data_IF_081698637101
#
_entry.id   IF_081698637101
#
_cell.length_a   1.000
_cell.length_b   1.000
_cell.length_c   1.000
_cell.angle_alpha   90.00
_cell.angle_beta   90.00
_cell.angle_gamma   90.00
#
_symmetry.space_group_name_H-M   'P 1'
#
loop_
_entity.id
_entity.type
_entity.pdbx_description
1 polymer ?
#
# COMPACT_ATOMS: atom_id res chain seq x y z
N UNK A 1 26.05 -84.63 -13.94
CA UNK A 1 26.30 -83.82 -12.59
C UNK A 1 26.98 -82.56 -12.98
N UNK A 2 25.55 -81.67 -13.86
CA UNK A 2 25.85 -80.15 -13.87
C UNK A 2 25.50 -79.72 -12.47
N UNK A 3 27.16 -78.71 -12.85
CA UNK A 3 27.20 -77.55 -12.07
C UNK A 3 26.56 -76.34 -12.71
N UNK A 4 25.23 -75.92 -11.98
CA UNK A 4 24.86 -74.26 -12.12
C UNK A 4 25.73 -73.18 -11.12
N UNK A 5 25.99 -72.75 -12.85
CA UNK A 5 26.83 -71.15 -12.06
C UNK A 5 25.70 -70.26 -11.64
N UNK A 6 26.18 -69.70 -10.81
CA UNK A 6 25.10 -68.39 -10.18
C UNK A 6 25.62 -66.99 -11.03
N UNK A 7 24.63 -66.21 -11.77
CA UNK A 7 25.53 -65.17 -12.27
C UNK A 7 25.07 -63.63 -11.08
N UNK A 8 25.56 -63.34 -10.78
CA UNK A 8 25.21 -62.18 -9.79
C UNK A 8 25.11 -61.27 -10.70
N UNK A 9 24.02 -60.65 -10.95
CA UNK A 9 23.85 -59.29 -12.02
C UNK A 9 23.97 -58.18 -10.67
N UNK A 10 25.01 -57.47 -10.48
CA UNK A 10 25.15 -56.47 -10.19
C UNK A 10 24.82 -54.94 -10.75
N UNK A 11 23.44 -54.58 -10.52
CA UNK A 11 22.55 -52.92 -10.98
C UNK A 11 23.12 -52.31 -10.31
N UNK A 12 24.05 -51.00 -10.62
CA UNK A 12 24.51 -50.19 -10.50
C UNK A 12 23.10 -49.07 -10.30
N UNK A 13 22.65 -48.94 -9.77
CA UNK A 13 21.53 -47.67 -9.67
C UNK A 13 22.50 -46.44 -9.18
N UNK A 14 22.82 -45.71 -10.57
CA UNK A 14 23.14 -44.60 -10.46
C UNK A 14 22.30 -43.47 -9.72
N UNK A 15 22.39 -43.05 -8.97
CA UNK A 15 21.13 -42.07 -8.08
C UNK A 15 21.60 -41.16 -8.88
N UNK A 16 20.98 -40.46 -9.98
CA UNK A 16 21.09 -39.07 -10.46
C UNK A 16 20.38 -37.82 -9.21
N UNK A 17 21.31 -37.51 -8.43
CA UNK A 17 20.86 -36.41 -7.93
C UNK A 17 20.69 -35.06 -8.34
N UNK A 18 19.58 -35.01 -9.19
CA UNK A 18 19.23 -33.55 -9.77
C UNK A 18 19.01 -32.79 -8.96
N UNK A 19 20.20 -31.90 -8.17
CA UNK A 19 20.07 -30.85 -7.23
C UNK A 19 19.13 -30.08 -8.12
N UNK A 20 17.80 -29.49 -7.54
CA UNK A 20 17.15 -28.93 -8.07
C UNK A 20 17.72 -27.47 -7.30
N UNK A 21 18.65 -26.56 -8.71
CA UNK A 21 19.25 -25.24 -8.08
C UNK A 21 17.87 -24.50 -8.11
N UNK A 22 17.51 -24.39 -7.09
CA UNK A 22 16.33 -23.53 -6.31
C UNK A 22 16.74 -21.55 -7.21
N UNK A 23 16.26 -21.56 -8.55
CA UNK A 23 16.44 -20.40 -9.11
C UNK A 23 16.29 -19.29 -7.95
N UNK A 24 16.97 -18.71 -7.14
CA UNK A 24 16.88 -17.35 -6.41
C UNK A 24 16.24 -16.59 -7.33
N UNK A 25 14.84 -16.58 -7.12
CA UNK A 25 13.94 -16.05 -7.95
C UNK A 25 14.63 -14.52 -7.58
N UNK A 26 14.83 -14.11 -9.08
CA UNK A 26 15.76 -12.38 -8.78
C UNK A 26 14.38 -11.32 -8.50
N UNK A 27 14.30 -11.40 -6.97
CA UNK A 27 14.14 -10.37 -6.30
C UNK A 27 13.96 -8.73 -7.08
N UNK A 28 12.89 -8.02 -7.09
CA UNK A 28 12.84 -6.54 -7.96
C UNK A 28 13.93 -5.79 -7.30
N UNK A 29 14.91 -5.43 -7.84
CA UNK A 29 16.27 -4.76 -7.02
C UNK A 29 15.62 -3.57 -6.66
N UNK A 30 14.02 -2.68 -6.76
CA UNK A 30 13.78 -1.53 -6.44
C UNK A 30 12.21 -2.04 -6.17
N UNK A 31 11.35 -1.92 -5.04
CA UNK A 31 9.89 -1.81 -4.90
C UNK A 31 9.80 -0.55 -4.52
N UNK A 32 8.48 -0.16 -5.36
CA UNK A 32 7.99 1.17 -5.53
C UNK A 32 6.40 0.92 -4.95
N UNK A 33 6.39 2.09 -4.14
CA UNK A 33 4.56 1.26 -3.14
C UNK A 33 4.09 3.03 -3.82
N UNK A 34 2.98 2.98 -4.68
CA UNK A 34 1.92 4.06 -5.39
C UNK A 34 0.97 4.32 -4.03
N UNK A 35 1.15 5.72 -3.62
CA UNK A 35 -0.36 6.09 -2.48
C UNK A 35 -0.79 7.14 -2.81
N UNK A 36 -1.69 7.00 -2.75
CA UNK A 36 -2.75 8.38 -2.81
C UNK A 36 -3.49 8.88 -1.34
N UNK A 37 -3.27 9.91 -1.34
CA UNK A 37 -4.28 10.62 0.19
C UNK A 37 -5.41 11.73 -0.36
N UNK A 38 -6.06 11.50 0.39
CA UNK A 38 -7.26 12.81 0.59
C UNK A 38 -8.25 12.12 -0.59
N UNK A 39 -8.29 11.12 -1.19
CA UNK A 39 -9.45 10.78 -1.70
C UNK A 39 -10.74 10.25 -0.62
N UNK A 40 -11.98 9.54 -1.51
CA UNK A 40 -12.24 9.82 -2.94
C UNK A 40 -12.69 10.97 -3.14
N UNK A 41 -12.02 11.66 -4.62
CA UNK A 41 -12.76 12.56 -5.28
C UNK A 41 -13.66 12.14 -6.34
N UNK A 42 -14.22 13.42 -7.06
CA UNK A 42 -14.87 12.68 -8.40
C UNK A 42 -13.90 12.07 -9.59
N UNK A 43 -12.70 12.66 -9.13
CA UNK A 43 -11.97 12.27 -10.48
C UNK A 43 -11.49 11.14 -9.96
N UNK A 44 -12.05 10.38 -9.26
CA UNK A 44 -11.22 9.08 -8.55
C UNK A 44 -11.36 7.63 -9.97
N UNK A 45 -12.22 7.79 -10.45
CA UNK A 45 -12.76 6.85 -11.41
C UNK A 45 -11.70 6.69 -12.74
N UNK A 46 -11.31 8.26 -12.81
CA UNK A 46 -10.37 8.18 -14.25
C UNK A 46 -8.98 7.80 -13.71
N UNK A 47 -8.27 8.07 -12.39
CA UNK A 47 -7.21 7.58 -11.72
C UNK A 47 -7.65 5.77 -11.46
N UNK A 48 -8.01 5.58 -11.31
CA UNK A 48 -8.42 3.91 -11.03
C UNK A 48 -8.35 3.36 -12.76
N UNK A 49 -8.83 4.02 -13.75
CA UNK A 49 -8.85 3.28 -14.78
C UNK A 49 -7.12 3.46 -15.65
N UNK A 50 -5.94 4.73 -15.01
CA UNK A 50 -5.05 4.33 -15.06
C UNK A 50 -4.35 3.52 -14.70
N UNK A 51 -4.64 3.12 -13.42
CA UNK A 51 -4.07 2.16 -12.93
C UNK A 51 -4.00 0.07 -13.15
N UNK A 52 -5.42 0.87 -13.85
CA UNK A 52 -6.36 -0.74 -14.08
C UNK A 52 -5.19 -0.80 -15.74
N UNK A 53 -4.96 0.51 -16.59
CA UNK A 53 -4.51 -0.14 -18.32
C UNK A 53 -3.08 0.05 -18.02
N UNK A 54 -2.56 0.08 -16.55
CA UNK A 54 -0.90 -0.26 -16.49
C UNK A 54 -0.46 -1.52 -15.36
N UNK A 55 -1.84 -2.35 -15.26
CA UNK A 55 -1.66 -3.47 -14.00
C UNK A 55 -0.89 -2.91 -12.80
N UNK A 56 -1.34 -2.04 -12.06
CA UNK A 56 -0.64 -1.63 -11.15
C UNK A 56 -1.34 -1.46 -9.98
N UNK A 57 -1.17 -2.38 -9.03
CA UNK A 57 -1.97 -2.29 -7.93
C UNK A 57 -1.53 -0.74 -6.91
N UNK A 58 -2.04 0.15 -6.21
CA UNK A 58 -2.02 1.23 -5.07
C UNK A 58 -2.51 1.13 -3.62
N UNK A 59 -2.16 2.07 -2.44
CA UNK A 59 -2.53 2.05 -1.75
C UNK A 59 -3.24 3.62 -1.49
N UNK A 60 -4.63 3.37 -1.20
CA UNK A 60 -5.73 4.63 -1.33
C UNK A 60 -5.63 5.16 0.33
N UNK A 61 -5.50 6.40 1.13
CA UNK A 61 -5.32 6.36 2.37
C UNK A 61 -6.58 7.71 1.93
N UNK A 62 -7.93 7.27 2.30
CA UNK A 62 -8.80 7.94 2.49
C UNK A 62 -9.54 8.88 3.62
N UNK A 63 -9.85 9.67 3.65
CA UNK A 63 -10.69 10.85 4.39
C UNK A 63 -12.14 10.12 4.41
N UNK A 64 -12.59 10.23 5.41
CA UNK A 64 -14.31 9.98 5.90
C UNK A 64 -14.86 10.97 5.53
N UNK A 65 -15.30 12.34 5.19
CA UNK A 65 -15.68 13.41 4.54
C UNK A 65 -15.76 12.84 3.08
N UNK A 66 -14.63 12.65 2.48
CA UNK A 66 -13.97 12.07 1.30
C UNK A 66 -15.23 10.77 0.88
N UNK A 67 -15.53 9.56 1.66
CA UNK A 67 -16.33 8.81 1.67
C UNK A 67 -17.88 8.94 1.52
N UNK A 68 -18.12 9.74 2.30
CA UNK A 68 -19.18 10.38 2.79
C UNK A 68 -19.64 11.08 1.36
N UNK A 69 -19.02 11.98 0.55
CA UNK A 69 -19.65 12.67 -0.57
C UNK A 69 -19.13 11.72 -1.40
N UNK A 70 -18.51 10.96 -1.88
CA UNK A 70 -18.23 9.84 -2.75
C UNK A 70 -17.97 8.33 -2.20
N UNK A 71 -19.49 7.73 -1.81
CA UNK A 71 -18.92 6.40 -1.53
C UNK A 71 -19.12 5.16 -2.55
N UNK A 72 -19.20 5.39 -3.82
CA UNK A 72 -19.28 4.79 -4.90
C UNK A 72 -17.83 4.74 -5.42
N UNK A 73 -17.50 6.18 -5.25
CA UNK A 73 -16.01 5.80 -5.90
C UNK A 73 -15.02 5.59 -4.76
N UNK A 74 -15.26 4.87 -3.18
CA UNK A 74 -14.47 4.47 -2.28
C UNK A 74 -14.91 3.28 -2.62
N UNK A 75 -16.01 2.42 -2.88
CA UNK A 75 -16.59 1.17 -3.39
C UNK A 75 -15.18 0.67 -4.43
N UNK A 76 -15.87 1.56 -5.73
CA UNK A 76 -14.90 0.96 -6.95
C UNK A 76 -13.25 0.98 -6.62
N UNK A 77 -11.98 1.87 -5.61
CA UNK A 77 -11.61 1.41 -5.14
C UNK A 77 -11.06 -0.04 -4.59
N UNK A 78 -12.39 0.10 -4.04
CA UNK A 78 -12.05 -1.87 -2.73
C UNK A 78 -12.47 -2.57 -4.07
N UNK A 79 -13.32 -2.78 -4.80
CA UNK A 79 -13.83 -3.60 -6.30
C UNK A 79 -12.51 -3.80 -7.15
N UNK A 80 -11.71 -2.79 -7.38
CA UNK A 80 -10.57 -2.61 -8.24
C UNK A 80 -9.28 -3.35 -8.05
N UNK A 81 -9.48 -4.06 -6.08
CA UNK A 81 -8.42 -4.51 -5.41
C UNK A 81 -7.33 -3.83 -5.25
N UNK A 82 -7.45 -2.44 -5.05
CA UNK A 82 -6.25 -1.49 -4.15
C UNK A 82 -6.55 -1.27 -2.80
N UNK A 83 -5.57 -1.78 -2.17
CA UNK A 83 -5.49 -1.03 -0.19
C UNK A 83 -6.26 -0.20 -0.25
N UNK A 84 -7.04 -0.20 0.90
CA UNK A 84 -7.60 1.39 1.70
C UNK A 84 -6.91 1.73 3.20
N UNK A 85 -6.14 2.46 3.54
CA UNK A 85 -6.56 2.75 4.49
C UNK A 85 -7.11 4.02 5.46
N UNK A 86 -6.75 4.63 6.51
CA UNK A 86 -7.51 5.82 7.08
C UNK A 86 -6.28 7.08 6.80
N UNK A 87 -6.69 8.02 6.38
CA UNK A 87 -6.54 9.28 6.61
C UNK A 87 -7.23 10.53 6.96
N UNK A 88 -8.29 9.32 8.26
CA UNK A 88 -8.85 10.32 9.55
C UNK A 88 -10.23 10.70 8.91
N UNK A 89 -10.99 11.17 9.71
CA UNK A 89 -12.70 11.55 8.90
C UNK A 89 -12.48 12.73 8.57
N UNK A 90 -11.70 13.92 8.37
CA UNK A 90 -11.59 15.29 8.81
C UNK A 90 -10.43 15.81 8.09
N UNK A 91 -9.67 15.24 8.33
CA UNK A 91 -7.79 15.68 7.89
C UNK A 91 -7.31 16.57 9.02
N UNK A 92 -8.20 16.80 10.37
CA UNK A 92 -7.53 17.75 11.19
C UNK A 92 -7.00 17.92 11.98
N UNK A 93 -5.30 18.11 11.69
CA UNK A 93 -4.22 17.75 11.89
C UNK A 93 -3.99 18.37 13.89
N UNK A 94 -4.53 19.19 14.27
CA UNK A 94 -4.70 19.86 15.40
C UNK A 94 -5.13 19.09 16.53
N UNK A 95 -6.25 18.59 16.32
CA UNK A 95 -7.22 17.22 16.74
C UNK A 95 -6.74 15.97 17.07
N UNK A 96 -5.86 15.49 15.87
CA UNK A 96 -5.52 14.21 15.67
C UNK A 96 -4.56 13.66 16.78
N UNK A 97 -3.83 15.10 17.57
CA UNK A 97 -2.69 14.90 18.70
C UNK A 97 -3.32 14.45 19.75
N UNK A 98 -4.89 14.19 19.98
CA UNK A 98 -5.23 13.70 21.18
C UNK A 98 -5.59 12.30 21.32
N UNK A 99 -5.66 11.18 21.71
CA UNK A 99 -5.53 10.42 22.09
C UNK A 99 -7.11 9.59 21.73
N UNK A 100 -7.75 10.38 22.59
CA UNK A 100 -9.27 10.08 22.80
C UNK A 100 -10.04 10.79 21.69
N UNK A 101 -10.04 11.85 20.81
CA UNK A 101 -9.93 12.13 19.50
C UNK A 101 -9.56 11.17 18.71
N UNK A 102 -8.43 10.68 18.42
CA UNK A 102 -7.77 9.98 17.41
C UNK A 102 -8.74 8.67 17.48
N UNK A 103 -9.16 7.83 19.08
CA UNK A 103 -9.77 6.88 18.43
C UNK A 103 -10.78 6.76 18.32
N UNK A 104 -11.53 7.89 18.54
CA UNK A 104 -13.29 8.31 18.03
C UNK A 104 -13.34 7.94 16.56
N UNK A 105 -11.94 9.45 15.74
CA UNK A 105 -11.75 9.42 14.61
C UNK A 105 -11.90 7.48 13.65
N UNK A 106 -10.94 6.73 14.29
CA UNK A 106 -10.25 5.47 13.39
C UNK A 106 -11.55 4.69 13.64
N UNK A 107 -12.54 4.71 14.62
CA UNK A 107 -14.02 4.33 14.63
C UNK A 107 -14.95 4.62 13.66
N UNK A 108 -15.06 6.01 13.99
CA UNK A 108 -15.94 6.56 12.48
C UNK A 108 -15.46 6.45 11.27
N UNK A 109 -13.96 6.28 10.92
CA UNK A 109 -13.62 6.02 9.74
C UNK A 109 -14.29 4.43 9.30
N UNK A 110 -13.66 3.88 9.81
CA UNK A 110 -14.29 2.08 9.75
C UNK A 110 -15.56 2.00 10.22
N UNK A 111 -16.16 2.51 11.00
CA UNK A 111 -18.14 2.83 10.97
C UNK A 111 -18.30 3.27 9.61
N UNK A 112 -17.81 4.51 9.16
CA UNK A 112 -18.53 4.89 7.77
C UNK A 112 -18.12 4.26 6.64
N UNK A 113 -16.88 3.36 6.82
CA UNK A 113 -16.68 3.16 5.20
C UNK A 113 -17.58 1.17 5.26
N UNK A 114 -17.93 0.54 6.59
CA UNK A 114 -19.15 -0.31 6.38
C UNK A 114 -20.82 0.21 6.27
N UNK A 115 -20.60 1.26 6.39
CA UNK A 115 -21.94 2.16 6.37
C UNK A 115 -22.51 2.02 4.67
N UNK A 116 -21.10 2.08 3.91
CA UNK A 116 -21.45 3.13 3.00
C UNK A 116 -20.51 2.59 1.74
N UNK A 117 -19.94 2.15 1.93
CA UNK A 117 -19.06 0.53 0.93
C UNK A 117 -19.11 -0.52 0.99
N UNK A 118 -18.46 -1.21 2.25
CA UNK A 118 -18.62 -2.77 2.19
C UNK A 118 -18.89 -2.72 4.36
N UNK A 119 -19.97 -3.81 4.63
CA UNK A 119 -20.07 -4.13 5.38
C UNK A 119 -19.27 -5.18 6.20
N UNK A 120 -18.41 -5.55 5.30
CA UNK A 120 -17.64 -6.46 6.28
C UNK A 120 -15.91 -5.64 5.82
N UNK A 121 -15.97 -4.47 5.47
CA UNK A 121 -14.67 -3.26 5.90
C UNK A 121 -13.98 -4.00 7.12
N UNK A 122 -12.51 -3.67 7.11
CA UNK A 122 -11.61 -3.51 7.89
C UNK A 122 -10.12 -2.89 7.31
N UNK A 123 -9.72 -2.10 7.94
CA UNK A 123 -8.04 -1.96 7.72
C UNK A 123 -7.27 -1.64 8.92
N UNK A 124 -5.81 -1.93 9.00
CA UNK A 124 -4.99 -1.53 9.70
C UNK A 124 -4.09 -0.59 9.42
N UNK A 125 -4.34 -0.07 8.02
CA UNK A 125 -3.23 0.96 7.88
C UNK A 125 -4.18 2.40 8.22
N UNK A 126 -3.36 2.87 8.58
CA UNK A 126 -3.22 4.37 9.05
C UNK A 126 -2.27 5.76 8.20
N UNK A 127 -2.50 6.66 7.56
CA UNK A 127 -1.67 7.85 7.35
C UNK A 127 -2.14 9.16 8.35
N UNK A 128 -1.18 9.56 9.04
CA UNK A 128 -1.06 10.61 9.90
C UNK A 128 -1.27 11.71 8.68
N UNK A 129 -2.35 12.47 8.77
CA UNK A 129 -2.73 14.14 8.20
C UNK A 129 -1.12 14.79 8.12
N UNK A 130 -0.61 14.74 7.36
CA UNK A 130 0.75 15.91 7.54
C UNK A 130 1.66 15.28 7.92
N UNK A 131 1.88 13.86 7.71
CA UNK A 131 2.92 12.61 8.30
C UNK A 131 3.34 13.10 9.76
N UNK A 132 4.13 11.85 10.33
CA UNK A 132 3.69 11.23 11.70
C UNK A 132 4.77 12.22 12.23
N UNK A 133 5.82 13.11 11.86
CA UNK A 133 6.57 13.67 12.42
C UNK A 133 5.96 14.81 13.29
N UNK A 134 5.03 15.23 12.83
CA UNK A 134 4.31 16.30 13.56
C UNK A 134 3.31 16.00 14.26
N UNK A 135 3.35 14.86 15.12
CA UNK A 135 2.44 13.89 16.26
C UNK A 135 3.44 13.84 17.37
N UNK A 136 2.96 13.84 18.65
CA UNK A 136 3.46 13.49 20.29
C UNK A 136 4.03 11.79 19.53
N UNK A 137 4.86 11.54 20.78
CA UNK A 137 5.10 9.92 20.95
C UNK A 137 4.25 9.39 21.67
N UNK A 138 2.94 9.83 21.81
CA UNK A 138 2.17 9.15 22.85
C UNK A 138 0.70 8.65 21.57
N UNK A 139 0.33 9.89 20.88
CA UNK A 139 -0.25 9.54 19.32
C UNK A 139 0.16 8.66 18.75
N UNK A 140 1.17 8.31 18.49
CA UNK A 140 2.10 7.80 17.49
C UNK A 140 2.14 6.18 18.40
N UNK A 141 2.32 5.88 19.71
CA UNK A 141 2.26 4.59 20.52
C UNK A 141 0.76 4.07 20.45
N UNK A 142 -0.15 5.35 20.69
CA UNK A 142 -1.83 4.85 20.30
C UNK A 142 -2.22 3.72 19.33
N UNK A 143 -1.68 5.06 17.99
CA UNK A 143 -1.80 3.93 16.78
C UNK A 143 -1.79 2.57 16.61
N UNK A 144 -0.40 2.29 17.32
CA UNK A 144 -0.21 1.24 17.22
C UNK A 144 -0.46 0.17 17.93
N UNK A 145 -0.40 0.39 19.14
CA UNK A 145 -0.93 -0.42 19.95
C UNK A 145 -2.67 -0.19 19.88
N UNK A 146 -3.34 0.30 18.83
CA UNK A 146 -4.77 0.05 18.81
C UNK A 146 -4.34 -1.00 17.29
N UNK A 147 -3.33 -1.33 17.01
CA UNK A 147 -3.14 -2.62 15.92
C UNK A 147 -3.24 -2.19 14.47
N UNK A 148 -2.70 -0.74 14.66
CA UNK A 148 -2.81 0.07 13.19
C UNK A 148 -1.32 0.54 12.67
N UNK A 149 -0.71 -0.05 11.67
CA UNK A 149 0.48 0.73 11.26
C UNK A 149 0.11 1.94 10.18
N UNK A 150 1.09 2.09 10.37
CA UNK A 150 1.11 3.55 9.45
C UNK A 150 2.33 4.33 8.84
N UNK A 151 2.07 5.07 7.53
CA UNK A 151 3.53 4.98 6.89
C UNK A 151 3.39 6.25 5.88
N UNK A 152 5.05 6.80 6.60
CA UNK A 152 5.04 8.06 5.98
C UNK A 152 5.65 7.67 4.20
N UNK A 153 6.19 8.24 3.55
CA UNK A 153 6.82 8.52 2.51
C UNK A 153 8.11 9.17 2.51
N UNK A 154 8.93 8.76 1.41
CA UNK A 154 10.26 8.62 1.38
C UNK A 154 10.08 9.37 -0.20
N UNK A 155 9.74 9.57 -0.99
CA UNK A 155 9.25 10.26 -2.41
C UNK A 155 8.17 10.75 -2.45
N UNK A 156 7.95 11.95 -3.45
CA UNK A 156 6.86 12.71 -3.30
C UNK A 156 6.71 12.85 -4.59
N UNK A 157 5.63 13.31 -5.24
CA UNK A 157 5.49 14.13 -6.92
C UNK A 157 5.21 15.63 -6.23
N UNK A 158 4.85 15.90 -5.33
CA UNK A 158 5.17 17.41 -4.94
C UNK A 158 3.63 18.23 -5.72
N UNK A 159 2.75 17.20 -5.83
CA UNK A 159 1.55 17.44 -6.59
C UNK A 159 0.54 18.87 -5.56
N UNK A 160 0.79 18.39 -4.35
CA UNK A 160 0.07 19.31 -3.30
C UNK A 160 0.83 20.98 -2.99
N UNK A 161 2.18 20.95 -3.25
CA UNK A 161 3.25 21.79 -3.05
C UNK A 161 3.53 22.41 -4.05
N UNK A 162 3.65 22.26 -5.41
CA UNK A 162 4.19 22.82 -6.58
C UNK A 162 3.41 23.16 -7.58
N UNK A 163 3.70 23.97 -8.20
CA UNK A 163 2.98 24.49 -9.57
C UNK A 163 3.80 24.00 -10.48
N UNK A 164 3.85 22.33 -10.74
CA UNK A 164 4.35 22.51 -12.55
C UNK A 164 3.96 23.62 -13.66
N UNK A 165 4.73 23.52 -14.74
CA UNK A 165 4.86 23.81 -16.46
C UNK A 165 4.79 22.73 -16.50
N UNK A 166 4.52 21.50 -16.48
CA UNK A 166 4.31 20.16 -17.37
C UNK A 166 4.07 18.87 -16.43
N UNK A 167 3.74 18.08 -16.93
CA UNK A 167 3.69 16.45 -16.35
C UNK A 167 5.10 16.03 -16.15
N UNK A 168 6.27 16.50 -17.54
CA UNK A 168 7.57 16.20 -17.38
C UNK A 168 8.19 16.69 -16.22
N UNK A 169 8.13 18.07 -16.02
CA UNK A 169 8.91 18.75 -15.12
C UNK A 169 8.33 17.79 -13.48
N UNK A 170 7.50 17.43 -13.69
CA UNK A 170 6.71 16.76 -12.38
C UNK A 170 7.27 15.12 -12.03
N UNK A 171 7.31 14.89 -13.25
CA UNK A 171 8.26 13.43 -13.32
C UNK A 171 9.20 13.61 -13.24
N UNK A 172 10.33 15.10 -13.60
CA UNK A 172 12.05 14.71 -13.15
C UNK A 172 11.70 15.11 -11.87
N UNK A 173 11.27 16.14 -11.45
CA UNK A 173 10.77 16.52 -10.30
C UNK A 173 10.74 15.43 -9.08
N UNK A 174 9.90 14.26 -9.81
CA UNK A 174 9.63 13.17 -8.39
C UNK A 174 10.97 12.04 -8.94
N UNK A 175 11.42 11.67 -9.79
CA UNK A 175 12.29 10.79 -10.21
C UNK A 175 13.76 11.09 -9.88
N UNK A 176 14.10 12.53 -9.79
CA UNK A 176 15.47 12.79 -8.81
C UNK A 176 15.25 12.12 -7.89
N UNK A 177 14.73 12.06 -6.27
CA UNK A 177 14.35 11.24 -5.40
C UNK A 177 14.62 9.97 -5.46
N UNK A 178 14.61 9.47 -6.48
CA UNK A 178 14.71 8.19 -6.11
C UNK A 178 16.36 7.68 -5.74
N UNK A 179 17.18 7.82 -5.89
CA UNK A 179 18.42 7.56 -5.78
C UNK A 179 18.96 6.03 -5.42
N UNK A 180 19.42 5.26 -4.43
CA UNK A 180 19.73 4.45 -4.28
C UNK A 180 18.85 3.44 -2.85
N UNK A 181 17.48 4.25 -3.14
CA UNK A 181 16.23 3.38 -2.17
C UNK A 181 16.21 1.95 -2.88
N UNK A 182 15.80 1.25 -1.91
CA UNK A 182 15.16 -0.21 -2.46
C UNK A 182 13.53 -0.23 -2.14
N UNK A 183 13.55 0.37 -1.51
CA UNK A 183 12.04 0.56 -0.75
C UNK A 183 11.57 1.97 -0.81
N UNK A 184 10.51 2.21 -1.93
CA UNK A 184 9.93 3.53 -2.52
C UNK A 184 8.66 3.74 -1.53
N UNK A 185 8.19 4.45 -1.45
CA UNK A 185 6.96 4.61 -0.41
C UNK A 185 6.58 6.23 -1.52
N UNK A 186 5.75 6.18 -2.23
CA UNK A 186 5.10 7.51 -2.92
C UNK A 186 4.39 8.39 -2.40
N UNK A 187 4.06 9.49 -2.08
CA UNK A 187 3.09 10.54 -2.08
C UNK A 187 2.60 11.20 -2.86
N UNK A 188 1.57 10.95 -3.38
CA UNK A 188 0.44 11.61 -4.16
C UNK A 188 -0.98 11.80 -3.53
N UNK A 189 -1.51 12.78 -4.09
CA UNK A 189 -2.63 13.74 -3.67
C UNK A 189 -3.88 13.04 -5.05
N UNK A 190 -5.43 12.64 -4.68
CA UNK A 190 -6.26 12.87 -5.35
C UNK A 190 -6.46 14.20 -5.88
N UNK A 191 -6.77 14.89 -6.94
CA UNK A 191 -6.60 16.57 -7.33
C UNK A 191 -8.36 16.59 -7.63
#
# INVERSE_FOLDING_TARGET
MFKRGLVLLLVLCAAWTAGAAWAEEDKPRRVVYLTFDDGPKKDTPELLKVLDDLDVPATFFLVGAGVRAFPENAKLILEAGHAIGSHSMNHSLSRLDSTDYLAKDLRSFTDTMRELVDPDFSTNLFRFPGGSTIYSADTKAFVRDSGYAWFDWNMMTGDAQYKFDSNAEMLHYTTKQLGNKDVVIVLMHEA
#
